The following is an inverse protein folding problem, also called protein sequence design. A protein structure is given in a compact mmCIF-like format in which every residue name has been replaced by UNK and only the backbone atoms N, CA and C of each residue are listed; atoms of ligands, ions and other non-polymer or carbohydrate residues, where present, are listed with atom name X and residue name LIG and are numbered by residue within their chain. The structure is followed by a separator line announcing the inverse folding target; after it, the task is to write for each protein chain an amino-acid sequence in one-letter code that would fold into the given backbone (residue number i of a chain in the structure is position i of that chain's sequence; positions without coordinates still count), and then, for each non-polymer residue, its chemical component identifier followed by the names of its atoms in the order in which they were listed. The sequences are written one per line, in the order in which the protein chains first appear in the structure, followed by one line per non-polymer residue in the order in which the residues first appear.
data_IF_289794929457
#
_entry.id   IF_289794929457
#
_cell.length_a   1.000
_cell.length_b   1.000
_cell.length_c   1.000
_cell.angle_alpha   90.00
_cell.angle_beta   90.00
_cell.angle_gamma   90.00
#
_symmetry.space_group_name_H-M   'P 1'
#
loop_
_entity.id
_entity.type
_entity.pdbx_description
1 polymer ?
#
# COMPACT_ATOMS: atom_id res chain seq x y z
N UNK A 1 32.86 -11.75 -12.37
CA UNK A 1 31.41 -12.51 -12.81
C UNK A 1 30.68 -12.53 -11.44
N UNK A 2 29.69 -11.91 -10.55
CA UNK A 2 28.67 -13.11 -9.56
C UNK A 2 27.38 -12.68 -10.36
N UNK A 3 27.55 -13.12 -11.56
CA UNK A 3 26.57 -12.58 -12.32
C UNK A 3 24.27 -13.43 -12.33
N UNK A 4 23.80 -12.50 -12.38
CA UNK A 4 22.33 -12.76 -12.28
C UNK A 4 21.50 -12.60 -10.62
N UNK A 5 22.16 -11.56 -9.53
CA UNK A 5 21.29 -11.52 -9.28
C UNK A 5 21.49 -10.29 -8.26
N UNK A 6 22.58 -9.53 -8.13
CA UNK A 6 22.26 -8.38 -8.02
C UNK A 6 21.90 -7.21 -8.89
N UNK A 7 21.35 -6.72 -9.06
CA UNK A 7 20.23 -5.26 -9.52
C UNK A 7 20.84 -4.22 -9.44
N UNK A 8 21.66 -4.15 -8.74
CA UNK A 8 22.40 -2.35 -8.87
C UNK A 8 23.59 -2.63 -8.12
N UNK A 9 24.87 -2.66 -9.16
CA UNK A 9 25.85 -3.11 -8.60
C UNK A 9 26.34 -1.64 -8.34
N UNK A 10 26.05 -0.87 -8.45
CA UNK A 10 26.33 0.80 -8.05
C UNK A 10 26.27 0.63 -6.28
N UNK A 11 25.57 0.12 -5.71
CA UNK A 11 24.51 0.31 -4.49
C UNK A 11 25.17 -0.77 -3.27
N UNK A 12 26.11 -1.28 -2.78
CA UNK A 12 26.65 -2.71 -1.86
C UNK A 12 25.37 -3.04 -0.86
N UNK A 13 24.27 -1.74 -0.54
CA UNK A 13 22.96 -2.10 -0.22
C UNK A 13 21.27 -2.35 -0.53
N UNK A 14 21.98 -2.85 -2.17
CA UNK A 14 20.82 -3.44 -2.72
C UNK A 14 21.72 -4.65 -3.33
N UNK A 15 20.66 -5.92 -3.45
CA UNK A 15 21.62 -7.34 -3.32
C UNK A 15 20.46 -8.22 -2.51
N UNK A 16 20.99 -9.61 -3.53
CA UNK A 16 19.99 -10.67 -2.80
C UNK A 16 19.88 -10.69 -1.41
N UNK A 17 20.87 -10.71 -0.45
CA UNK A 17 20.41 -10.56 0.96
C UNK A 17 20.23 -9.20 1.74
N UNK A 18 19.38 -8.16 1.14
CA UNK A 18 19.11 -6.92 1.53
C UNK A 18 18.01 -6.99 2.24
N UNK A 19 17.32 -6.19 3.22
CA UNK A 19 16.38 -6.68 4.14
C UNK A 19 15.28 -4.91 3.42
N UNK A 20 14.16 -5.83 2.18
CA UNK A 20 13.10 -4.64 1.89
C UNK A 20 13.23 -3.26 2.85
N UNK A 21 12.97 -2.20 2.42
CA UNK A 21 13.08 -1.05 2.74
C UNK A 21 11.68 -0.49 1.64
N UNK A 22 11.20 0.15 2.29
CA UNK A 22 9.60 0.87 1.63
C UNK A 22 9.74 1.93 1.56
N UNK A 23 11.02 2.21 0.32
CA UNK A 23 11.34 3.06 -0.62
C UNK A 23 11.13 3.41 -1.93
N UNK A 24 10.28 2.12 -2.26
CA UNK A 24 9.89 2.18 -3.25
C UNK A 24 11.21 2.03 -5.01
N UNK A 25 12.30 0.73 -3.78
CA UNK A 25 13.22 0.14 -4.57
C UNK A 25 13.29 -1.09 -4.45
N UNK A 26 13.36 -2.18 -4.81
CA UNK A 26 13.51 -2.99 -4.91
C UNK A 26 14.78 -3.90 -4.15
N UNK A 27 15.15 -4.09 -3.12
CA UNK A 27 16.34 -3.92 -2.12
C UNK A 27 17.03 -5.46 -2.16
N UNK A 28 16.23 -5.87 -2.29
CA UNK A 28 16.80 -7.52 -2.15
C UNK A 28 16.65 -7.95 -3.37
N UNK A 29 16.64 -7.39 -4.54
CA UNK A 29 16.72 -7.92 -6.70
C UNK A 29 15.63 -9.29 -6.56
N UNK A 30 14.63 -9.39 -5.78
CA UNK A 30 14.01 -10.97 -6.21
C UNK A 30 12.51 -10.32 -7.23
N UNK A 31 13.04 -8.99 -7.96
CA UNK A 31 11.60 -8.68 -8.69
C UNK A 31 10.24 -8.10 -8.00
N UNK A 32 10.33 -7.77 -6.72
CA UNK A 32 9.16 -7.59 -6.40
C UNK A 32 9.65 -6.42 -5.28
N UNK A 33 9.45 -5.23 -5.08
CA UNK A 33 9.37 -3.47 -4.35
C UNK A 33 8.75 -3.30 -3.41
N UNK A 34 9.36 -3.55 -2.34
CA UNK A 34 8.60 -3.40 -0.71
C UNK A 34 7.99 -4.38 -0.33
N UNK A 35 7.80 -5.73 -0.68
CA UNK A 35 7.13 -6.93 -0.30
C UNK A 35 7.54 -7.43 0.85
N UNK A 36 6.41 -7.66 1.32
CA UNK A 36 6.62 -8.03 2.96
C UNK A 36 5.62 -6.95 3.59
N UNK A 37 6.46 -5.74 3.17
CA UNK A 37 5.87 -4.33 4.32
C UNK A 37 5.01 -3.65 3.53
N UNK A 38 4.05 -4.23 2.11
CA UNK A 38 2.98 -3.31 1.51
C UNK A 38 1.62 -3.63 2.81
N UNK A 39 0.60 -3.03 2.99
CA UNK A 39 -0.44 -2.96 3.87
C UNK A 39 -1.33 -2.69 2.86
N UNK A 40 -2.84 -3.47 2.70
CA UNK A 40 -3.88 -3.04 2.21
C UNK A 40 -4.49 -1.96 3.14
N UNK A 41 -4.47 -0.80 2.05
CA UNK A 41 -5.72 0.62 1.62
C UNK A 41 -6.86 0.24 1.26
N UNK A 42 -7.95 0.65 1.28
CA UNK A 42 -9.60 0.49 1.14
C UNK A 42 -9.32 2.28 0.53
N UNK A 43 -9.95 2.72 -0.89
CA UNK A 43 -10.78 4.07 -0.91
C UNK A 43 -11.25 4.42 0.17
N UNK A 44 -11.23 6.00 0.33
CA UNK A 44 -11.92 7.04 1.05
C UNK A 44 -12.92 7.75 -0.17
N UNK A 45 -13.86 7.65 -0.25
CA UNK A 45 -14.04 8.45 -1.43
C UNK A 45 -14.94 9.62 -0.99
N UNK A 46 -15.61 9.48 0.49
CA UNK A 46 -16.44 10.73 0.40
C UNK A 46 -15.40 11.06 1.97
N UNK A 47 -14.80 10.54 2.31
CA UNK A 47 -13.76 11.32 3.24
C UNK A 47 -13.95 11.47 4.59
N UNK A 48 -15.20 10.32 4.79
CA UNK A 48 -15.66 9.53 6.33
C UNK A 48 -14.63 8.95 7.56
N UNK A 49 -13.29 8.90 6.97
CA UNK A 49 -12.56 8.03 7.48
C UNK A 49 -12.82 5.96 6.98
N UNK A 50 -13.92 6.04 6.45
CA UNK A 50 -14.11 3.96 5.94
C UNK A 50 -14.13 4.35 4.36
N UNK A 51 -13.19 2.95 4.05
CA UNK A 51 -13.05 2.99 2.81
C UNK A 51 -13.81 0.97 2.05
N UNK A 52 -13.95 1.35 0.78
CA UNK A 52 -14.97 0.51 0.34
C UNK A 52 -13.93 -1.07 -0.24
N UNK A 53 -14.45 -2.34 0.63
CA UNK A 53 -13.32 -2.77 0.41
C UNK A 53 -13.31 -3.76 -1.33
N UNK A 54 -14.03 -3.07 -2.34
CA UNK A 54 -13.76 -3.28 -3.22
C UNK A 54 -12.87 -2.40 -4.33
N UNK A 55 -12.47 -0.94 -3.62
CA UNK A 55 -11.34 -0.21 -3.82
C UNK A 55 -9.84 -0.48 -2.97
N UNK A 56 -9.44 -1.09 -3.40
CA UNK A 56 -7.81 -1.63 -2.47
C UNK A 56 -6.95 -1.43 -3.51
N UNK A 57 -5.95 -0.84 -2.62
CA UNK A 57 -4.58 -0.87 -2.80
C UNK A 57 -3.68 -0.87 -2.00
N UNK A 58 -2.42 -1.88 -2.40
CA UNK A 58 -0.99 -2.44 -1.55
C UNK A 58 -0.67 -0.96 -1.35
N UNK A 59 0.41 -0.81 -0.09
CA UNK A 59 1.13 0.74 -0.24
C UNK A 59 2.18 0.20 1.13
N UNK A 60 3.21 1.04 0.95
CA UNK A 60 3.93 1.42 1.91
C UNK A 60 3.03 2.00 3.49
N UNK A 61 3.34 1.14 4.81
CA UNK A 61 2.48 2.14 6.04
C UNK A 61 2.60 3.63 5.94
N UNK A 62 1.62 4.25 6.08
CA UNK A 62 1.70 5.45 6.52
C UNK A 62 1.07 6.67 4.79
N UNK A 63 1.19 6.07 3.91
CA UNK A 63 0.56 6.49 2.95
C UNK A 63 -0.92 6.79 2.88
N UNK A 64 -1.36 7.57 3.69
CA UNK A 64 -3.02 7.68 3.98
C UNK A 64 -3.18 8.59 2.81
N UNK A 65 -2.68 9.49 1.57
CA UNK A 65 -3.42 9.80 0.57
C UNK A 65 -2.07 9.66 -0.49
N UNK A 66 -2.60 9.25 -1.60
CA UNK A 66 -1.85 9.10 -3.19
C UNK A 66 -2.88 9.26 -4.04
N UNK A 67 -1.95 10.48 -5.02
CA UNK A 67 -2.73 10.50 -6.22
C UNK A 67 -3.97 11.58 -6.16
N UNK A 68 -4.05 12.50 -4.76
CA UNK A 68 -4.82 13.22 -4.63
C UNK A 68 -6.08 12.37 -4.26
N UNK A 69 -6.46 11.42 -4.21
CA UNK A 69 -7.19 10.29 -2.91
C UNK A 69 -6.86 10.14 -1.25
N UNK A 70 -8.01 9.73 -0.72
CA UNK A 70 -8.11 9.30 0.77
C UNK A 70 -8.15 8.06 0.76
N UNK A 71 -7.36 7.48 1.35
CA UNK A 71 -6.76 5.76 1.56
C UNK A 71 -6.52 5.55 2.97
N UNK A 72 -7.59 4.38 3.52
CA UNK A 72 -7.94 4.34 4.83
C UNK A 72 -7.64 2.92 5.19
N UNK A 73 -6.44 1.76 6.29
CA UNK A 73 -6.88 1.03 6.79
C UNK A 73 -7.97 -0.48 7.16
N UNK A 74 -9.05 0.39 7.17
CA UNK A 74 -10.36 -0.12 7.73
C UNK A 74 -11.47 -0.34 6.31
N UNK A 75 -12.27 -1.27 6.32
CA UNK A 75 -12.92 -1.56 4.69
C UNK A 75 -14.41 -1.62 5.28
N UNK A 76 -14.98 -1.08 6.22
CA UNK A 76 -16.62 -1.17 6.57
C UNK A 76 -17.16 -0.10 6.29
N UNK A 77 -16.75 0.57 5.04
CA UNK A 77 -17.79 1.38 4.18
C UNK A 77 -18.79 0.84 3.45
N UNK A 78 -20.14 0.77 3.58
CA UNK A 78 -21.15 -0.01 3.09
C UNK A 78 -21.23 0.95 1.53
N UNK A 79 -21.12 1.99 1.23
CA UNK A 79 -21.36 3.36 0.09
C UNK A 79 -20.28 4.41 0.52
N UNK A 80 -19.20 4.05 -0.17
CA UNK A 80 -18.24 4.83 -0.66
C UNK A 80 -18.23 6.41 -1.71
N UNK A 81 -19.67 6.57 -1.93
CA UNK A 81 -20.15 8.15 -1.66
C UNK A 81 -21.25 8.92 -1.04
N UNK A 82 -21.15 8.48 0.05
CA UNK A 82 -21.73 9.21 1.49
C UNK A 82 -21.24 8.70 2.69
N UNK A 83 -20.66 10.26 3.54
CA UNK A 83 -20.03 9.78 4.52
C UNK A 83 -20.79 9.42 5.44
N UNK A 84 -21.73 9.51 5.03
CA UNK A 84 -23.02 8.87 6.06
C UNK A 84 -23.44 7.49 6.27
N UNK A 85 -23.13 6.53 5.45
CA UNK A 85 -22.95 5.05 5.18
C UNK A 85 -21.84 4.15 5.63
N UNK A 86 -21.05 4.52 6.22
CA UNK A 86 -20.11 4.01 7.58
C UNK A 86 -20.64 2.60 8.87
N UNK A 87 -20.25 1.92 9.17
CA UNK A 87 -20.36 1.11 10.09
C UNK A 87 -21.66 1.41 10.84
N UNK A 88 -21.42 2.70 11.43
CA UNK A 88 -22.19 2.68 12.49
C UNK A 88 -24.03 3.33 12.17
N UNK A 89 -23.79 3.19 10.62
CA UNK A 89 -25.17 3.61 9.50
C UNK A 89 -25.69 2.88 8.39
N UNK A 90 -24.86 2.10 8.22
CA UNK A 90 -25.13 0.61 6.90
C UNK A 90 -26.40 -0.22 6.80
N UNK A 91 -27.46 0.22 8.07
CA UNK A 91 -28.46 -0.49 8.25
C UNK A 91 -29.31 0.42 8.98
N UNK A 92 -29.42 1.67 8.64
CA UNK A 92 -30.43 2.76 8.76
C UNK A 92 -30.98 3.48 7.63
#
# INVERSE_FOLDING_TARGET
MIAGRDCDDSRANINPTSVEACDNIDNNCDGQVDEGLLVTYYLDADGDLYGNPANTKMMCPGRGMVDGQSWVTNNLDSDDTDPTKNPRACDQ
#
